data_IF_119887392927
#
_entry.id   IF_119887392927
#
_cell.length_a   1.000
_cell.length_b   1.000
_cell.length_c   1.000
_cell.angle_alpha   90.00
_cell.angle_beta   90.00
_cell.angle_gamma   90.00
#
_symmetry.space_group_name_H-M   'P 1'
#
loop_
_entity.id
_entity.type
_entity.pdbx_description
1 polymer ?
#
# COMPACT_ATOMS: atom_id res chain seq x y z
N UNK A 1 63.71 69.58 36.55
CA UNK A 1 64.27 69.82 35.06
C UNK A 1 65.04 68.76 34.77
N UNK A 2 64.84 68.09 33.85
CA UNK A 2 65.81 67.02 33.45
C UNK A 2 66.43 67.45 31.42
N UNK A 3 67.49 67.47 31.88
CA UNK A 3 68.25 67.73 30.63
C UNK A 3 68.97 66.85 29.90
N UNK A 4 68.42 66.69 28.36
CA UNK A 4 69.04 65.51 27.84
C UNK A 4 69.73 66.28 26.53
N UNK A 5 70.93 66.05 26.77
CA UNK A 5 71.79 66.37 25.36
C UNK A 5 72.12 64.95 24.56
N UNK A 6 71.70 65.25 23.95
CA UNK A 6 71.98 64.33 21.91
C UNK A 6 73.47 65.00 21.43
N UNK A 7 74.51 63.99 21.84
CA UNK A 7 75.46 64.72 20.60
C UNK A 7 76.04 63.32 19.63
N UNK A 8 75.13 64.30 18.00
CA UNK A 8 75.51 63.37 16.96
C UNK A 8 77.03 63.01 17.14
N UNK A 9 77.35 61.52 16.41
CA UNK A 9 78.53 61.47 15.88
C UNK A 9 79.17 61.90 15.41
N UNK A 10 78.67 62.81 14.39
CA UNK A 10 79.35 63.74 13.29
C UNK A 10 80.17 64.94 14.14
N UNK A 11 81.26 65.50 14.49
CA UNK A 11 81.78 66.36 15.42
C UNK A 11 81.15 67.87 14.52
N UNK A 12 80.55 67.39 13.78
CA UNK A 12 80.17 69.25 12.82
C UNK A 12 78.48 69.45 13.06
N UNK A 13 77.83 68.78 13.87
CA UNK A 13 76.64 68.77 13.76
C UNK A 13 76.23 69.04 15.18
N UNK A 14 75.25 70.36 15.16
CA UNK A 14 75.00 70.96 16.67
C UNK A 14 74.43 69.98 17.93
N UNK A 15 75.14 70.12 18.83
CA UNK A 15 74.47 69.53 20.10
C UNK A 15 72.33 69.53 20.23
N UNK A 16 71.80 68.74 20.61
CA UNK A 16 70.35 68.75 20.59
C UNK A 16 70.15 68.92 22.03
N UNK A 17 69.43 69.95 22.83
CA UNK A 17 68.90 70.06 24.17
C UNK A 17 67.24 69.59 23.86
N UNK A 18 67.27 68.79 24.83
CA UNK A 18 65.77 68.53 25.07
C UNK A 18 65.51 68.71 26.83
N UNK A 19 64.40 69.70 27.28
CA UNK A 19 63.90 70.16 28.61
C UNK A 19 62.73 69.38 29.04
N UNK A 20 62.56 68.07 29.85
CA UNK A 20 62.07 67.97 30.26
C UNK A 20 61.36 68.39 31.76
N UNK A 21 60.46 69.20 32.40
CA UNK A 21 59.56 69.50 33.28
C UNK A 21 59.06 68.33 34.01
N UNK A 22 59.56 68.12 35.13
CA UNK A 22 59.42 66.67 36.03
C UNK A 22 58.22 66.39 36.37
N UNK A 23 57.32 67.04 36.02
CA UNK A 23 55.51 66.37 35.97
C UNK A 23 55.80 65.78 34.52
N UNK A 24 56.13 66.21 33.20
CA UNK A 24 55.91 65.28 32.28
C UNK A 24 57.01 64.27 32.04
N UNK A 25 57.72 64.38 33.05
CA UNK A 25 58.42 62.74 32.38
C UNK A 25 58.23 61.82 33.40
N UNK A 26 57.30 62.60 34.78
CA UNK A 26 56.36 61.35 36.10
C UNK A 26 54.89 60.96 35.06
N UNK A 27 54.51 61.69 34.19
CA UNK A 27 53.21 61.11 33.43
C UNK A 27 53.95 60.18 32.62
N UNK A 28 54.88 60.54 31.86
CA UNK A 28 55.19 59.42 30.93
C UNK A 28 55.77 58.29 31.01
N UNK A 29 56.09 57.96 32.14
CA UNK A 29 56.52 57.10 32.90
C UNK A 29 55.47 56.28 33.47
N UNK A 30 54.27 57.05 34.26
CA UNK A 30 52.96 56.42 34.49
C UNK A 30 52.32 55.53 33.75
N UNK A 31 52.58 56.59 32.07
CA UNK A 31 51.59 55.95 30.71
C UNK A 31 52.53 54.71 30.21
N UNK A 32 53.75 54.60 30.57
CA UNK A 32 54.25 53.97 29.87
C UNK A 32 54.66 52.46 30.90
N UNK A 33 54.35 52.59 32.25
CA UNK A 33 54.05 51.24 33.02
C UNK A 33 52.51 51.22 32.72
N UNK A 34 51.67 51.74 32.62
CA UNK A 34 50.34 51.56 32.37
C UNK A 34 50.14 50.45 30.96
N UNK A 35 51.05 50.76 30.17
CA UNK A 35 51.09 50.31 28.64
C UNK A 35 51.49 48.91 29.11
N UNK A 36 52.77 49.20 30.00
CA UNK A 36 53.75 47.83 29.84
C UNK A 36 52.69 47.08 30.70
N UNK A 37 52.01 47.25 32.14
CA UNK A 37 51.15 46.01 32.98
C UNK A 37 49.97 46.19 31.97
N UNK A 38 49.15 46.59 30.75
CA UNK A 38 48.41 46.27 29.92
C UNK A 38 48.97 45.31 28.79
N UNK A 39 50.10 45.46 28.53
CA UNK A 39 50.81 44.54 27.89
C UNK A 39 51.05 43.02 28.31
N UNK A 40 51.55 43.06 29.66
CA UNK A 40 52.16 41.88 30.35
C UNK A 40 50.20 41.25 30.85
N UNK A 41 49.47 41.96 30.85
CA UNK A 41 48.04 41.27 31.07
C UNK A 41 46.96 40.50 30.00
N UNK A 42 47.79 41.27 28.75
CA UNK A 42 47.08 41.04 27.71
C UNK A 42 47.96 39.02 27.36
N UNK A 43 49.53 39.59 27.56
CA UNK A 43 50.06 38.28 26.95
C UNK A 43 49.58 37.67 28.06
N UNK A 44 49.26 37.17 29.49
CA UNK A 44 48.74 36.47 30.58
C UNK A 44 47.78 35.74 30.55
N UNK A 45 46.83 36.77 29.45
CA UNK A 45 45.12 36.10 29.22
C UNK A 45 44.98 35.91 27.83
N UNK A 46 45.85 35.96 26.99
CA UNK A 46 45.74 35.42 25.53
C UNK A 46 45.66 33.81 25.10
N UNK A 47 46.56 33.17 26.32
CA UNK A 47 46.64 31.20 26.15
C UNK A 47 45.13 31.69 26.86
N UNK A 48 44.31 31.78 27.60
CA UNK A 48 42.94 31.63 28.28
C UNK A 48 42.20 32.00 27.37
N UNK A 49 42.43 32.66 26.25
CA UNK A 49 40.90 33.27 25.11
C UNK A 49 41.73 32.50 24.29
N UNK A 50 42.72 32.54 23.78
CA UNK A 50 43.02 31.03 22.44
C UNK A 50 42.29 29.90 23.06
N UNK A 51 42.75 29.50 24.05
CA UNK A 51 41.97 27.84 24.66
C UNK A 51 40.40 28.31 24.39
N UNK A 52 39.59 29.68 25.11
CA UNK A 52 38.37 29.37 24.66
C UNK A 52 37.79 29.42 23.44
N UNK A 53 38.35 30.19 22.18
CA UNK A 53 38.12 30.24 21.08
C UNK A 53 38.79 28.51 20.30
N UNK A 54 39.23 27.93 20.16
CA UNK A 54 39.18 26.70 19.96
C UNK A 54 38.52 25.67 20.33
N UNK A 55 38.11 25.84 21.94
CA UNK A 55 37.03 25.01 22.23
C UNK A 55 35.63 25.69 21.77
N UNK A 56 35.39 26.49 21.60
CA UNK A 56 34.42 26.98 20.80
C UNK A 56 34.34 26.83 19.60
N UNK A 57 35.19 27.08 18.66
CA UNK A 57 34.93 26.63 17.49
C UNK A 57 34.71 24.86 17.34
N UNK A 58 35.59 24.22 18.01
CA UNK A 58 35.31 22.67 18.13
C UNK A 58 34.25 22.30 18.59
N UNK A 59 33.38 22.93 19.48
CA UNK A 59 31.98 22.45 19.58
C UNK A 59 30.88 23.22 18.50
N UNK A 60 31.10 24.17 17.67
CA UNK A 60 30.63 24.48 16.66
C UNK A 60 30.69 23.28 15.76
N UNK A 61 31.99 23.13 15.23
CA UNK A 61 32.07 21.83 13.95
C UNK A 61 31.14 20.60 14.69
N UNK A 62 31.55 20.33 15.78
CA UNK A 62 30.87 19.29 16.33
C UNK A 62 29.25 19.21 16.11
N UNK A 63 28.60 20.32 16.60
CA UNK A 63 26.89 20.80 16.37
C UNK A 63 26.74 20.36 15.11
N UNK A 64 27.45 21.13 14.15
CA UNK A 64 27.24 21.39 12.43
C UNK A 64 27.62 19.91 12.29
N UNK A 65 28.14 18.86 12.26
CA UNK A 65 28.33 17.97 12.34
C UNK A 65 27.28 16.44 13.16
N UNK A 66 27.18 16.84 13.96
CA UNK A 66 25.79 16.02 14.51
C UNK A 66 24.43 16.48 13.71
N UNK A 67 24.30 17.73 13.66
CA UNK A 67 23.14 18.14 12.79
C UNK A 67 22.90 17.75 11.82
N UNK A 68 24.27 17.28 10.89
CA UNK A 68 24.30 17.05 9.17
C UNK A 68 23.56 15.39 9.31
N UNK A 69 24.22 14.32 10.44
CA UNK A 69 24.11 13.10 10.87
C UNK A 69 22.47 13.02 11.75
N UNK A 70 22.20 14.03 12.30
CA UNK A 70 20.45 13.70 12.61
C UNK A 70 19.41 13.74 11.35
N UNK A 71 20.04 14.45 10.22
CA UNK A 71 18.89 14.91 9.20
C UNK A 71 19.39 13.73 8.18
N UNK A 72 20.49 13.40 8.19
CA UNK A 72 20.55 12.04 7.07
C UNK A 72 20.11 10.89 7.95
N UNK A 73 20.10 10.45 9.03
CA UNK A 73 19.46 9.87 9.78
C UNK A 73 17.70 10.00 9.66
N UNK A 74 17.25 10.94 9.85
CA UNK A 74 15.72 11.24 9.68
C UNK A 74 15.31 10.89 8.04
N UNK A 75 16.21 11.68 7.14
CA UNK A 75 15.77 11.00 5.61
C UNK A 75 16.07 9.13 5.31
N UNK A 76 16.55 8.98 6.08
CA UNK A 76 17.22 7.31 6.00
C UNK A 76 16.10 6.69 6.73
N UNK A 77 14.96 7.04 8.07
CA UNK A 77 13.76 6.86 8.59
C UNK A 77 12.85 7.01 7.68
N UNK A 78 12.83 8.33 7.12
CA UNK A 78 11.58 7.89 5.81
C UNK A 78 11.76 7.40 4.64
N UNK A 79 13.39 7.09 4.47
CA UNK A 79 13.16 6.31 3.24
C UNK A 79 12.38 4.88 3.35
N UNK A 80 13.14 4.29 4.77
CA UNK A 80 12.59 3.10 5.37
C UNK A 80 11.30 2.55 5.62
N UNK A 81 10.70 4.09 5.93
CA UNK A 81 8.89 4.02 6.19
C UNK A 81 8.17 3.72 4.74
N UNK A 82 8.89 4.55 3.91
CA UNK A 82 8.63 4.29 2.47
C UNK A 82 8.70 3.11 1.98
N UNK A 83 9.91 2.56 1.92
CA UNK A 83 10.12 1.37 1.67
C UNK A 83 8.96 0.32 2.34
N UNK A 84 9.15 -0.41 4.04
CA UNK A 84 8.12 -0.73 4.69
C UNK A 84 6.67 -0.94 4.19
N UNK A 85 6.08 0.19 3.52
CA UNK A 85 4.76 0.71 2.94
C UNK A 85 4.50 0.13 1.37
N UNK A 86 5.47 0.23 0.76
CA UNK A 86 5.80 -0.45 -0.57
C UNK A 86 6.16 -1.92 -0.15
N UNK A 87 6.96 -2.56 0.36
CA UNK A 87 6.82 -3.86 0.59
C UNK A 87 5.63 -4.27 1.22
N UNK A 88 4.92 -4.57 1.85
CA UNK A 88 3.67 -4.69 2.16
C UNK A 88 2.51 -4.47 1.15
N UNK A 89 2.66 -3.30 0.55
CA UNK A 89 1.45 -3.56 -0.42
C UNK A 89 1.97 -4.25 -1.63
N UNK A 90 2.79 -4.70 -1.87
CA UNK A 90 3.58 -5.82 -2.91
C UNK A 90 3.06 -6.75 -2.39
N UNK A 91 3.40 -7.35 -0.44
CA UNK A 91 2.96 -8.73 0.00
C UNK A 91 1.74 -8.94 -0.32
N UNK A 92 0.66 -8.01 0.27
CA UNK A 92 -1.03 -8.25 -0.28
C UNK A 92 -1.31 -8.57 -1.45
N UNK A 93 -0.94 -8.05 -2.54
CA UNK A 93 -0.69 -8.73 -4.08
C UNK A 93 -0.17 -9.11 -4.16
N UNK A 94 1.17 -9.91 -3.69
CA UNK A 94 1.37 -11.71 -4.00
C UNK A 94 0.44 -12.79 -2.79
N UNK A 95 0.23 -12.07 -1.62
CA UNK A 95 -1.11 -13.03 -0.98
C UNK A 95 -2.26 -13.44 -1.34
N UNK A 96 -2.60 -12.25 -2.26
CA UNK A 96 -4.03 -11.98 -2.86
C UNK A 96 -3.62 -13.57 -4.36
N UNK A 97 -2.72 -13.51 -5.34
CA UNK A 97 -2.37 -14.17 -5.66
C UNK A 97 -2.20 -15.28 -5.83
N UNK A 98 -1.52 -16.05 -4.35
CA UNK A 98 -1.34 -17.02 -3.49
C UNK A 98 -2.82 -17.29 -3.37
N UNK A 99 -3.52 -17.11 -2.75
CA UNK A 99 -5.01 -17.40 -2.77
C UNK A 99 -5.71 -17.83 -3.95
N UNK A 100 -5.96 -16.97 -4.43
CA UNK A 100 -6.80 -16.91 -5.95
C UNK A 100 -6.42 -18.35 -6.67
N UNK A 101 -4.88 -18.74 -6.77
CA UNK A 101 -4.27 -19.64 -7.24
C UNK A 101 -4.71 -20.91 -6.35
N UNK A 102 -4.77 -21.15 -5.02
CA UNK A 102 -4.94 -22.09 -3.87
C UNK A 102 -3.95 -22.54 -3.84
N UNK A 103 -2.58 -21.90 -3.69
CA UNK A 103 -1.34 -21.90 -3.39
C UNK A 103 -1.12 -22.15 -1.75
N UNK A 104 -2.41 -21.41 -1.30
CA UNK A 104 -1.96 -20.73 0.36
C UNK A 104 -1.61 -22.16 1.11
N UNK A 105 -2.31 -23.35 0.76
CA UNK A 105 -1.97 -25.40 1.46
C UNK A 105 -0.64 -25.49 1.31
N UNK A 106 -0.10 -25.41 0.18
CA UNK A 106 1.47 -25.64 -0.05
C UNK A 106 2.35 -24.81 0.23
N UNK A 107 2.61 -23.18 0.61
CA UNK A 107 3.56 -22.87 0.73
C UNK A 107 3.45 -22.48 2.76
N UNK A 108 2.68 -22.74 3.68
CA UNK A 108 2.09 -22.78 5.09
C UNK A 108 1.74 -21.16 5.50
N UNK A 109 1.67 -20.76 6.00
CA UNK A 109 0.79 -19.69 6.59
C UNK A 109 2.19 -18.68 7.62
N UNK A 110 3.12 -18.85 6.68
CA UNK A 110 4.10 -17.58 7.11
C UNK A 110 3.24 -16.13 7.04
N UNK A 111 2.68 -15.95 8.72
CA UNK A 111 2.47 -14.64 9.11
C UNK A 111 3.21 -13.63 9.66
N UNK A 112 3.62 -12.49 8.63
CA UNK A 112 4.01 -11.31 9.32
C UNK A 112 3.29 -10.41 9.88
N UNK A 113 4.02 -10.07 11.31
CA UNK A 113 3.85 -8.92 12.29
C UNK A 113 4.86 -8.02 11.82
N UNK A 114 4.04 -6.55 11.08
CA UNK A 114 4.54 -5.87 11.06
C UNK A 114 4.52 -5.15 12.09
N UNK A 115 5.87 -4.14 12.37
CA UNK A 115 5.76 -3.47 14.19
C UNK A 115 4.77 -2.55 13.52
N UNK A 116 3.96 -1.77 14.43
CA UNK A 116 3.23 -0.79 14.51
C UNK A 116 3.96 0.76 14.68
N UNK A 117 3.92 1.37 14.07
CA UNK A 117 4.36 2.79 14.20
C UNK A 117 5.88 2.86 14.52
N UNK A 118 6.52 3.37 13.93
CA UNK A 118 7.81 3.89 14.30
C UNK A 118 7.83 5.32 15.62
N UNK A 119 8.66 4.95 16.61
CA UNK A 119 8.54 6.61 17.59
C UNK A 119 9.68 7.07 17.22
N UNK A 120 9.40 8.45 17.34
CA UNK A 120 10.34 9.78 16.81
C UNK A 120 11.48 9.17 16.99
N UNK A 121 12.11 9.00 17.61
CA UNK A 121 13.37 8.16 17.95
C UNK A 121 14.00 7.25 18.05
N UNK A 122 14.28 6.91 16.66
CA UNK A 122 14.79 5.52 17.08
C UNK A 122 16.56 5.40 17.34
N UNK A 123 16.84 4.13 18.38
CA UNK A 123 18.34 3.79 18.48
C UNK A 123 18.43 2.79 18.00
N UNK A 124 20.06 3.12 17.29
CA UNK A 124 20.53 2.72 16.01
C UNK A 124 20.39 0.93 16.19
N UNK A 125 20.34 0.17 17.32
CA UNK A 125 20.52 -0.73 17.73
C UNK A 125 18.66 -1.38 16.77
N UNK A 126 17.91 -0.71 16.94
CA UNK A 126 16.44 -0.66 16.58
C UNK A 126 16.58 -0.41 14.87
N UNK A 127 16.89 0.75 14.57
CA UNK A 127 17.37 0.84 12.54
C UNK A 127 18.45 -0.56 12.79
N UNK A 128 18.94 -1.42 12.80
CA UNK A 128 20.03 -2.32 12.43
C UNK A 128 18.77 -3.65 12.60
N UNK A 129 17.86 -3.59 13.50
CA UNK A 129 17.21 -4.80 13.15
C UNK A 129 16.12 -4.84 12.18
N UNK A 130 15.50 -3.49 12.11
CA UNK A 130 14.63 -2.87 11.06
C UNK A 130 14.85 -3.60 10.02
N UNK A 131 16.69 -2.67 9.48
CA UNK A 131 17.16 -3.00 8.06
C UNK A 131 17.08 -4.91 7.79
N UNK A 132 17.70 -5.71 9.08
CA UNK A 132 17.46 -7.13 8.67
C UNK A 132 16.16 -7.55 8.43
N UNK A 133 15.14 -7.44 9.24
CA UNK A 133 14.05 -7.76 9.21
C UNK A 133 13.08 -7.33 7.51
N UNK A 134 13.53 -6.03 6.91
CA UNK A 134 13.15 -5.79 5.82
C UNK A 134 14.00 -6.15 4.93
N UNK A 135 15.56 -7.14 4.39
CA UNK A 135 16.09 -7.83 4.19
C UNK A 135 15.79 -8.73 3.87
N UNK A 136 15.09 -9.66 4.77
CA UNK A 136 14.50 -11.22 4.91
C UNK A 136 13.19 -10.98 4.39
N UNK A 137 12.62 -9.56 4.53
CA UNK A 137 10.68 -9.54 4.20
C UNK A 137 10.92 -9.77 2.46
N UNK A 138 12.21 -8.86 1.77
CA UNK A 138 12.27 -8.92 0.76
C UNK A 138 12.73 -10.31 0.16
N UNK A 139 13.28 -10.76 0.40
CA UNK A 139 13.86 -12.02 0.35
C UNK A 139 12.71 -13.10 0.36
N UNK A 140 11.89 -13.14 1.23
CA UNK A 140 10.52 -13.96 1.44
C UNK A 140 9.81 -13.83 -0.06
N UNK A 141 9.75 -12.64 -0.39
CA UNK A 141 8.69 -12.18 -1.27
C UNK A 141 9.40 -12.04 -2.55
N UNK A 142 10.78 -12.02 -2.40
CA UNK A 142 11.05 -12.77 -4.10
C UNK A 142 10.77 -14.25 -4.29
N UNK A 143 10.84 -14.76 -3.26
CA UNK A 143 11.08 -16.51 -3.53
C UNK A 143 9.02 -16.70 -3.46
N UNK A 144 8.51 -16.03 -3.05
CA UNK A 144 7.18 -16.22 -3.59
C UNK A 144 6.88 -15.79 -4.88
N UNK A 145 7.03 -14.83 -5.34
CA UNK A 145 7.30 -14.25 -7.15
C UNK A 145 7.98 -15.11 -8.16
N UNK A 146 9.04 -15.34 -7.74
CA UNK A 146 9.54 -17.12 -8.41
C UNK A 146 8.68 -17.93 -8.49
N UNK A 147 7.88 -18.13 -7.33
CA UNK A 147 7.52 -19.55 -7.37
C UNK A 147 5.61 -19.06 -8.24
N UNK A 148 5.36 -17.94 -7.79
CA UNK A 148 3.92 -17.47 -8.88
C UNK A 148 4.83 -17.44 -9.98
N UNK A 149 5.54 -17.25 -10.77
CA UNK A 149 6.05 -17.08 -11.98
C UNK A 149 5.71 -18.13 -12.55
N UNK A 150 6.84 -18.98 -12.02
CA UNK A 150 6.99 -20.80 -12.53
C UNK A 150 5.53 -21.20 -12.68
N UNK A 151 4.44 -21.07 -11.36
CA UNK A 151 3.11 -21.44 -11.60
C UNK A 151 2.55 -20.97 -12.70
N UNK A 152 2.44 -19.78 -12.87
CA UNK A 152 1.94 -18.82 -14.16
C UNK A 152 1.80 -19.62 -15.60
N UNK A 153 3.33 -19.70 -15.83
CA UNK A 153 4.01 -20.36 -16.88
C UNK A 153 3.39 -21.40 -17.07
N UNK A 154 3.60 -22.64 -16.12
CA UNK A 154 2.88 -24.16 -16.20
C UNK A 154 1.82 -23.90 -16.01
N UNK A 155 0.49 -22.74 -15.74
CA UNK A 155 -0.33 -23.29 -15.62
C UNK A 155 -1.21 -22.17 -16.52
N UNK A 156 -0.95 -21.61 -17.43
CA UNK A 156 -1.26 -20.61 -18.28
C UNK A 156 -3.09 -20.86 -18.60
N UNK A 157 -3.80 -21.66 -18.81
CA UNK A 157 -4.82 -22.20 -18.38
C UNK A 157 -5.66 -21.96 -17.56
N UNK A 158 -4.94 -22.28 -16.34
CA UNK A 158 -5.49 -22.25 -14.99
C UNK A 158 -5.49 -20.58 -15.11
N UNK A 159 -4.80 -19.46 -15.18
CA UNK A 159 -4.86 -18.25 -15.37
C UNK A 159 -5.64 -17.43 -16.35
N UNK A 160 -5.99 -18.28 -17.60
CA UNK A 160 -6.82 -17.54 -18.16
C UNK A 160 -8.12 -17.71 -17.51
N UNK A 161 -8.60 -18.92 -16.90
CA UNK A 161 -9.92 -18.74 -16.96
C UNK A 161 -10.25 -18.92 -15.02
N UNK A 162 -9.73 -18.19 -14.75
CA UNK A 162 -9.24 -17.27 -12.84
C UNK A 162 -9.94 -16.17 -13.50
N UNK A 163 -11.02 -15.56 -12.53
CA UNK A 163 -11.87 -14.22 -13.13
C UNK A 163 -10.95 -13.10 -12.20
N UNK A 164 -10.26 -12.64 -13.36
CA UNK A 164 -9.49 -11.72 -12.06
C UNK A 164 -9.13 -9.96 -12.80
N UNK A 165 -10.13 -10.12 -13.66
CA UNK A 165 -10.27 -8.70 -13.20
C UNK A 165 -11.68 -7.79 -13.34
N UNK A 166 -11.70 -6.46 -12.76
CA UNK A 166 -13.24 -5.70 -12.57
C UNK A 166 -13.95 -6.08 -13.64
N UNK A 167 -15.08 -6.10 -14.02
CA UNK A 167 -16.11 -6.73 -14.44
C UNK A 167 -16.88 -4.89 -15.07
N UNK A 168 -16.81 -3.88 -14.24
CA UNK A 168 -16.43 -2.86 -14.60
C UNK A 168 -15.52 -1.58 -15.23
N UNK A 169 -15.83 -0.49 -15.46
CA UNK A 169 -14.38 0.47 -15.92
C UNK A 169 -14.25 1.13 -14.51
N UNK A 170 -13.35 0.99 -14.13
CA UNK A 170 -12.49 1.43 -13.01
C UNK A 170 -12.85 2.86 -12.53
N UNK A 171 -13.49 3.67 -13.27
CA UNK A 171 -13.76 5.15 -12.96
C UNK A 171 -15.37 5.21 -13.20
N UNK A 172 -16.01 4.47 -13.66
CA UNK A 172 -17.62 4.80 -13.23
C UNK A 172 -18.51 3.48 -12.18
N UNK A 173 -17.68 3.22 -11.17
CA UNK A 173 -18.89 2.33 -10.52
C UNK A 173 -18.30 3.15 -8.82
N UNK A 174 -19.30 2.60 -7.83
CA UNK A 174 -19.41 2.81 -6.65
C UNK A 174 -19.52 1.84 -5.87
N UNK A 175 -18.45 0.72 -5.13
CA UNK A 175 -18.76 0.04 -4.09
C UNK A 175 -20.36 -0.19 -3.18
N UNK A 176 -21.31 0.01 -3.57
CA UNK A 176 -22.50 0.05 -2.78
C UNK A 176 -22.79 -1.06 -1.58
N UNK A 177 -22.39 -1.93 -1.52
CA UNK A 177 -22.76 -3.51 -1.07
C UNK A 177 -21.90 -4.49 -0.77
N UNK A 178 -20.73 -4.55 -0.03
CA UNK A 178 -19.60 -5.72 -0.15
C UNK A 178 -20.26 -6.89 -0.43
N UNK A 179 -19.60 -7.95 -0.05
CA UNK A 179 -19.62 -9.73 0.00
C UNK A 179 -19.51 -9.65 2.00
N UNK A 180 -20.47 -10.69 1.99
CA UNK A 180 -21.06 -10.82 3.41
C UNK A 180 -21.89 -10.46 4.42
N UNK A 181 -21.93 -10.84 5.37
CA UNK A 181 -23.13 -10.51 6.62
C UNK A 181 -23.40 -9.32 6.19
N UNK A 182 -25.12 -8.60 6.25
CA UNK A 182 -25.31 -7.61 5.96
C UNK A 182 -26.82 -7.29 6.31
N UNK A 183 -27.10 -6.20 6.48
CA UNK A 183 -28.89 -6.40 6.44
C UNK A 183 -29.58 -5.91 5.54
N UNK A 184 -30.28 -6.53 5.02
CA UNK A 184 -31.12 -6.91 3.80
C UNK A 184 -31.86 -5.34 3.86
N UNK A 185 -31.41 -4.64 2.56
CA UNK A 185 -31.99 -3.37 2.22
C UNK A 185 -33.84 -3.17 1.44
N UNK A 186 -34.10 -4.69 1.74
CA UNK A 186 -35.96 -4.99 1.11
C UNK A 186 -36.57 -5.86 2.23
N UNK A 187 -35.65 -6.68 3.26
CA UNK A 187 -36.61 -7.25 4.04
C UNK A 187 -36.46 -6.84 5.91
N UNK A 188 -35.12 -5.87 5.94
CA UNK A 188 -34.78 -5.40 6.48
C UNK A 188 -34.06 -6.16 7.98
N UNK A 189 -34.05 -7.85 7.60
CA UNK A 189 -33.21 -8.54 8.51
C UNK A 189 -32.22 -8.70 7.88
N UNK A 190 -31.54 -9.56 8.63
CA UNK A 190 -29.90 -10.23 8.65
C UNK A 190 -30.07 -11.00 7.11
N UNK A 191 -28.89 -10.46 6.55
CA UNK A 191 -28.88 -11.32 5.44
C UNK A 191 -26.91 -11.68 4.96
N UNK A 192 -27.02 -12.77 3.85
CA UNK A 192 -25.68 -12.44 3.65
C UNK A 192 -25.40 -12.18 1.98
N UNK A 193 -25.24 -11.20 2.33
CA UNK A 193 -24.60 -11.02 0.25
C UNK A 193 -23.50 -11.93 -0.37
N UNK A 194 -24.03 -12.82 -1.16
CA UNK A 194 -23.27 -13.56 -2.11
C UNK A 194 -22.34 -13.08 -2.99
N UNK A 195 -22.20 -11.90 -2.95
CA UNK A 195 -21.29 -10.60 -4.27
C UNK A 195 -21.01 -9.45 -3.99
N UNK A 196 -20.98 -8.53 -4.70
CA UNK A 196 -20.48 -6.98 -4.40
C UNK A 196 -21.87 -6.40 -5.63
N UNK A 197 -21.94 -5.48 -4.87
CA UNK A 197 -23.51 -4.69 -5.71
C UNK A 197 -22.57 -3.27 -5.82
N UNK A 198 -22.10 -2.99 -7.40
CA UNK A 198 -21.19 -2.20 -8.30
C UNK A 198 -22.45 -1.47 -8.56
N UNK A 199 -22.56 0.06 -8.10
CA UNK A 199 -23.65 1.12 -8.88
C UNK A 199 -22.90 1.68 -9.93
N UNK A 200 -23.38 1.78 -10.86
CA UNK A 200 -23.10 2.66 -12.42
C UNK A 200 -23.87 2.73 -12.93
N UNK A 201 -23.94 3.98 -13.83
CA UNK A 201 -25.25 4.57 -14.63
C UNK A 201 -25.62 3.00 -15.68
N UNK A 202 -27.26 3.23 -15.99
CA UNK A 202 -27.50 2.82 -16.76
C UNK A 202 -26.94 2.14 -18.18
N UNK A 203 -26.68 1.19 -18.86
CA UNK A 203 -25.91 1.01 -20.16
C UNK A 203 -24.48 1.08 -19.68
N UNK A 204 -24.04 1.09 -19.03
CA UNK A 204 -22.62 0.96 -18.30
C UNK A 204 -21.95 -0.42 -19.01
N UNK A 205 -20.49 -1.00 -19.55
CA UNK A 205 -20.49 -1.78 -19.95
C UNK A 205 -19.88 -3.25 -19.12
N UNK A 206 -20.60 -4.06 -18.79
CA UNK A 206 -19.84 -5.31 -18.12
C UNK A 206 -18.52 -6.55 -18.73
N UNK A 207 -17.93 -6.12 -18.34
CA UNK A 207 -16.73 -7.28 -18.98
C UNK A 207 -17.06 -8.17 -18.59
N UNK A 208 -16.70 -9.67 -19.01
CA UNK A 208 -16.45 -10.83 -19.03
C UNK A 208 -15.13 -10.83 -17.77
N UNK A 209 -15.34 -11.58 -16.50
CA UNK A 209 -13.57 -11.31 -15.76
C UNK A 209 -12.77 -12.21 -15.74
N UNK A 210 -13.06 -13.58 -16.96
CA UNK A 210 -11.84 -14.43 -17.33
C UNK A 210 -12.59 -15.11 -18.84
N UNK A 211 -11.99 -15.73 -19.23
CA UNK A 211 -12.17 -16.91 -20.53
C UNK A 211 -13.05 -17.75 -19.95
N UNK A 212 -14.02 -18.24 -20.98
CA UNK A 212 -15.23 -19.16 -20.43
C UNK A 212 -16.16 -19.34 -20.96
N UNK A 213 -17.05 -20.06 -21.21
CA UNK A 213 -18.40 -20.56 -21.83
C UNK A 213 -19.75 -19.85 -21.25
N UNK A 214 -20.20 -18.84 -21.46
CA UNK A 214 -21.84 -18.38 -21.64
C UNK A 214 -22.57 -19.64 -20.64
N UNK A 215 -23.01 -20.03 -19.73
CA UNK A 215 -23.61 -20.99 -19.50
C UNK A 215 -25.11 -20.80 -19.26
N UNK A 216 -25.53 -19.53 -19.01
CA UNK A 216 -27.02 -19.03 -19.13
C UNK A 216 -26.88 -17.57 -19.64
N UNK A 217 -28.07 -16.91 -20.23
CA UNK A 217 -28.49 -15.96 -21.05
C UNK A 217 -29.71 -14.94 -20.75
N UNK A 218 -30.45 -14.28 -20.15
CA UNK A 218 -31.56 -13.81 -19.88
C UNK A 218 -32.13 -14.03 -18.51
N UNK A 219 -33.15 -13.92 -18.89
CA UNK A 219 -34.13 -13.72 -17.25
C UNK A 219 -34.58 -15.33 -16.57
N UNK A 220 -34.22 -15.60 -15.81
CA UNK A 220 -34.19 -17.42 -15.19
C UNK A 220 -35.94 -17.16 -14.95
N UNK A 221 -36.39 -17.97 -15.22
CA UNK A 221 -38.21 -18.43 -15.20
C UNK A 221 -38.37 -18.35 -13.59
N UNK A 222 -39.49 -17.53 -13.12
CA UNK A 222 -40.04 -17.54 -11.56
C UNK A 222 -40.64 -18.70 -11.34
N UNK A 223 -41.34 -19.23 -12.39
CA UNK A 223 -41.86 -21.00 -11.86
C UNK A 223 -40.59 -21.84 -11.55
N UNK A 224 -39.48 -21.84 -12.21
CA UNK A 224 -38.50 -22.66 -11.52
C UNK A 224 -38.00 -22.48 -9.84
N UNK A 225 -37.36 -20.89 -9.88
CA UNK A 225 -37.57 -20.19 -8.71
C UNK A 225 -37.58 -18.83 -8.79
N UNK A 226 -37.97 -18.10 -7.25
CA UNK A 226 -38.30 -16.47 -7.44
C UNK A 226 -36.74 -16.56 -7.17
N UNK A 227 -36.08 -17.09 -6.07
CA UNK A 227 -34.79 -16.32 -5.53
C UNK A 227 -34.31 -16.35 -6.81
N UNK A 228 -33.38 -16.76 -8.02
CA UNK A 228 -32.57 -16.48 -9.06
C UNK A 228 -33.95 -15.54 -10.06
N UNK A 229 -35.05 -15.59 -10.29
CA UNK A 229 -35.61 -14.65 -10.87
C UNK A 229 -35.63 -13.26 -10.35
N UNK A 230 -34.97 -12.99 -8.95
CA UNK A 230 -34.83 -11.40 -8.74
C UNK A 230 -33.56 -11.21 -9.35
N UNK A 231 -33.12 -12.04 -9.59
CA UNK A 231 -31.98 -11.43 -10.33
C UNK A 231 -31.56 -10.68 -12.03
N UNK A 232 -33.43 -10.56 -12.36
CA UNK A 232 -33.81 -9.71 -13.04
C UNK A 232 -32.33 -10.80 -14.52
N UNK A 233 -32.08 -9.66 -15.56
CA UNK A 233 -31.07 -10.27 -16.76
C UNK A 233 -29.78 -10.62 -16.59
N UNK A 234 -29.45 -11.88 -16.09
CA UNK A 234 -28.80 -12.06 -15.84
C UNK A 234 -27.64 -13.12 -16.60
N UNK A 235 -26.13 -12.74 -16.56
CA UNK A 235 -25.47 -13.91 -17.61
C UNK A 235 -24.41 -14.90 -16.42
N UNK A 236 -24.57 -15.53 -16.67
CA UNK A 236 -23.39 -17.14 -16.18
C UNK A 236 -22.57 -17.22 -17.11
N UNK A 237 -21.32 -17.21 -16.36
CA UNK A 237 -19.86 -17.48 -17.26
C UNK A 237 -19.17 -18.64 -16.53
N UNK A 238 -19.32 -19.96 -17.08
CA UNK A 238 -18.40 -21.46 -16.61
C UNK A 238 -17.08 -21.19 -16.93
N UNK A 239 -15.96 -21.23 -15.74
CA UNK A 239 -14.38 -20.62 -16.09
C UNK A 239 -13.98 -22.28 -16.11
N UNK A 240 -13.74 -22.82 -17.33
CA UNK A 240 -13.15 -24.16 -17.23
C UNK A 240 -14.28 -24.89 -15.82
N UNK A 241 -13.46 -25.73 -15.15
CA UNK A 241 -14.30 -26.50 -13.78
C UNK A 241 -14.33 -25.71 -12.49
N UNK A 242 -13.54 -24.61 -12.76
CA UNK A 242 -13.55 -23.97 -10.92
C UNK A 242 -13.94 -22.96 -11.19
N UNK A 243 -14.42 -22.14 -12.14
CA UNK A 243 -15.35 -20.91 -11.60
C UNK A 243 -16.56 -20.77 -11.62
N UNK A 244 -17.45 -20.29 -11.46
CA UNK A 244 -18.95 -19.94 -12.32
C UNK A 244 -19.35 -18.19 -11.71
N UNK A 245 -19.13 -17.25 -12.79
CA UNK A 245 -19.29 -16.16 -12.58
C UNK A 245 -20.69 -15.40 -12.47
N UNK A 246 -21.25 -14.34 -12.02
CA UNK A 246 -22.50 -14.30 -12.35
C UNK A 246 -22.86 -12.66 -12.34
N UNK A 247 -23.49 -12.07 -13.38
CA UNK A 247 -23.55 -10.82 -13.76
C UNK A 247 -24.75 -10.60 -13.47
N UNK A 248 -25.84 -9.59 -12.54
CA UNK A 248 -27.55 -9.98 -12.42
C UNK A 248 -27.41 -8.31 -12.50
N UNK A 249 -28.55 -8.09 -12.77
CA UNK A 249 -29.99 -6.58 -13.00
C UNK A 249 -29.40 -5.63 -14.27
N UNK A 250 -29.33 -6.91 -15.49
CA UNK A 250 -28.61 -6.22 -16.40
C UNK A 250 -29.63 -5.57 -16.90
N UNK A 251 -29.24 -4.25 -18.39
CA UNK A 251 -30.06 -3.73 -18.96
C UNK A 251 -30.31 -4.63 -20.01
N UNK A 252 -29.33 -5.01 -20.91
CA UNK A 252 -29.06 -5.43 -22.18
C UNK A 252 -28.13 -6.76 -22.00
N UNK A 253 -27.91 -7.96 -22.39
CA UNK A 253 -27.45 -9.18 -22.86
C UNK A 253 -26.72 -9.35 -24.18
N UNK A 254 -26.00 -9.06 -24.23
CA UNK A 254 -24.89 -9.29 -25.45
C UNK A 254 -24.22 -10.29 -26.17
N UNK A 255 -24.33 -11.59 -25.62
CA UNK A 255 -23.98 -12.93 -25.47
C UNK A 255 -25.15 -13.53 -24.94
N UNK A 256 -24.83 -15.00 -25.75
CA UNK A 256 -26.15 -15.98 -25.49
C UNK A 256 -24.96 -17.70 -24.96
N UNK A 257 -26.42 -18.34 -24.38
CA UNK A 257 -25.93 -19.23 -23.86
C UNK A 257 -24.70 -20.25 -25.21
N UNK A 258 -24.07 -21.12 -24.40
CA UNK A 258 -23.18 -21.74 -25.31
C UNK A 258 -22.04 -20.73 -26.08
N UNK A 259 -22.64 -19.36 -25.92
CA UNK A 259 -20.77 -18.78 -26.49
C UNK A 259 -19.77 -18.68 -25.60
N UNK A 260 -18.46 -18.91 -26.16
CA UNK A 260 -17.20 -18.89 -25.64
C UNK A 260 -16.80 -17.28 -25.63
N UNK A 261 -16.38 -16.50 -24.27
CA UNK A 261 -15.91 -15.11 -24.11
C UNK A 261 -14.60 -15.20 -24.12
N UNK A 262 -13.74 -14.23 -24.36
CA UNK A 262 -12.22 -13.94 -23.42
C UNK A 262 -12.59 -13.11 -22.66
N UNK A 263 -11.53 -12.76 -21.65
CA UNK A 263 -11.61 -12.30 -20.44
C UNK A 263 -11.68 -10.56 -21.00
N UNK A 264 -12.36 -9.34 -20.38
CA UNK A 264 -12.97 -8.57 -21.20
C UNK A 264 -13.57 -8.19 -22.25
N UNK A 265 -14.37 -9.21 -22.29
CA UNK A 265 -15.57 -9.00 -24.21
C UNK A 265 -16.61 -8.45 -23.27
N UNK A 266 -16.89 -7.49 -23.87
CA UNK A 266 -18.26 -6.94 -23.23
C UNK A 266 -19.41 -7.90 -23.84
N UNK A 267 -20.19 -8.54 -22.20
CA UNK A 267 -21.22 -9.22 -22.16
C UNK A 267 -22.61 -8.91 -21.93
N UNK A 268 -22.56 -7.51 -21.40
CA UNK A 268 -23.78 -6.98 -21.63
C UNK A 268 -23.79 -5.26 -20.91
N UNK A 269 -25.41 -5.29 -20.28
CA UNK A 269 -24.87 -3.43 -19.68
C UNK A 269 -25.41 -3.16 -18.34
N UNK A 270 -24.98 -2.71 -17.74
CA UNK A 270 -25.35 -1.88 -16.39
C UNK A 270 -26.84 -1.93 -16.62
N UNK A 271 -27.88 -2.33 -15.48
CA UNK A 271 -29.47 -2.11 -15.28
C UNK A 271 -29.99 -1.95 -13.86
N UNK A 272 -31.06 -2.59 -13.70
CA UNK A 272 -32.11 -2.40 -12.38
C UNK A 272 -32.67 -3.20 -13.22
N UNK A 273 -32.98 -4.61 -13.40
CA UNK A 273 -33.95 -5.37 -13.81
C UNK A 273 -34.04 -6.26 -12.66
N UNK A 274 -35.17 -7.01 -12.33
CA UNK A 274 -35.29 -7.51 -11.53
C UNK A 274 -35.90 -7.02 -10.10
N UNK A 275 -35.00 -7.56 -8.92
CA UNK A 275 -35.10 -7.14 -7.42
C UNK A 275 -33.90 -6.16 -7.36
N UNK A 276 -33.91 -5.21 -7.81
CA UNK A 276 -33.31 -4.14 -7.66
C UNK A 276 -33.64 -2.88 -7.15
N UNK A 277 -33.34 -1.99 -6.40
CA UNK A 277 -33.60 -0.43 -6.33
C UNK A 277 -33.12 0.41 -6.72
N UNK A 278 -31.90 0.67 -7.56
CA UNK A 278 -31.39 1.25 -8.02
C UNK A 278 -30.22 0.82 -9.19
N UNK A 279 -29.74 1.55 -10.12
CA UNK A 279 -28.69 1.08 -11.28
C UNK A 279 -27.46 0.12 -10.82
N UNK A 280 -27.34 -1.24 -10.61
CA UNK A 280 -25.95 -1.87 -10.27
C UNK A 280 -25.81 -3.25 -11.30
N UNK A 281 -24.10 -3.28 -10.83
CA UNK A 281 -24.44 -4.52 -11.49
C UNK A 281 -24.14 -5.96 -10.20
N UNK A 282 -25.18 -6.67 -10.07
CA UNK A 282 -24.76 -7.41 -8.82
C UNK A 282 -23.80 -8.37 -9.06
N UNK A 283 -22.50 -8.88 -8.65
CA UNK A 283 -21.42 -9.58 -9.26
C UNK A 283 -20.62 -10.45 -8.12
N UNK A 284 -21.37 -12.11 -8.76
CA UNK A 284 -20.72 -13.21 -7.61
C UNK A 284 -19.39 -13.59 -8.73
N UNK A 285 -18.63 -14.40 -7.88
CA UNK A 285 -17.65 -15.52 -8.08
C UNK A 285 -17.91 -16.52 -7.39
N UNK A 286 -18.44 -17.98 -8.06
CA UNK A 286 -18.83 -18.85 -7.18
C UNK A 286 -17.16 -19.98 -7.43
N UNK A 287 -17.12 -20.84 -6.42
CA UNK A 287 -15.98 -21.66 -6.80
C UNK A 287 -15.75 -22.71 -6.27
N UNK A 288 -15.20 -23.76 -6.85
CA UNK A 288 -15.32 -25.36 -6.27
C UNK A 288 -13.98 -25.71 -5.81
N UNK A 289 -13.18 -25.01 -5.58
CA UNK A 289 -11.64 -25.12 -5.14
C UNK A 289 -12.19 -25.78 -3.48
N UNK A 290 -13.10 -25.35 -2.67
CA UNK A 290 -13.16 -26.14 -1.28
C UNK A 290 -13.94 -27.13 -1.22
N UNK A 291 -14.88 -27.48 -2.10
CA UNK A 291 -15.81 -29.06 -2.35
C UNK A 291 -15.79 -29.53 -4.13
N UNK A 292 -15.00 -30.45 -4.39
CA UNK A 292 -15.23 -30.47 -5.97
C UNK A 292 -16.70 -30.77 -6.24
N UNK A 293 -17.41 -30.18 -7.11
CA UNK A 293 -18.62 -30.45 -7.53
C UNK A 293 -19.41 -29.29 -7.08
N UNK A 294 -19.15 -28.45 -6.07
CA UNK A 294 -20.07 -27.50 -5.49
C UNK A 294 -19.32 -26.20 -5.31
N UNK A 295 -20.10 -25.22 -6.24
CA UNK A 295 -19.78 -24.04 -6.12
C UNK A 295 -20.18 -22.84 -5.07
N UNK A 296 -19.44 -22.45 -4.15
CA UNK A 296 -19.49 -21.79 -3.40
C UNK A 296 -19.33 -20.41 -3.71
N UNK A 297 -20.20 -19.49 -3.14
CA UNK A 297 -20.16 -18.09 -3.23
C UNK A 297 -18.77 -17.40 -2.41
N UNK A 298 -17.36 -17.06 -3.08
CA UNK A 298 -16.31 -16.49 -2.36
C UNK A 298 -16.25 -14.93 -2.81
N UNK A 299 -15.66 -13.97 -2.06
CA UNK A 299 -15.64 -12.59 -2.18
C UNK A 299 -14.90 -12.39 -3.43
N UNK A 300 -15.35 -11.52 -3.76
CA UNK A 300 -15.06 -11.44 -5.03
C UNK A 300 -13.57 -10.44 -5.33
N UNK A 301 -13.71 -9.32 -4.10
CA UNK A 301 -12.37 -7.95 -3.83
C UNK A 301 -11.38 -9.39 -4.10
N UNK A 302 -11.46 -10.62 -3.33
CA UNK A 302 -9.97 -11.17 -3.70
C UNK A 302 -9.27 -11.93 -4.97
N UNK A 303 -9.94 -11.88 -6.05
CA UNK A 303 -10.17 -12.33 -7.19
C UNK A 303 -9.95 -10.95 -7.90
N UNK A 304 -9.94 -10.04 -7.83
CA UNK A 304 -10.34 -9.07 -8.52
C UNK A 304 -8.97 -8.18 -8.66
N UNK A 305 -8.10 -8.69 -9.54
CA UNK A 305 -6.39 -7.81 -9.22
C UNK A 305 -6.45 -6.64 -9.78
N UNK A 306 -6.89 -6.27 -10.69
CA UNK A 306 -6.70 -4.90 -11.64
C UNK A 306 -7.59 -3.79 -10.81
N UNK A 307 -7.89 -4.44 -9.65
CA UNK A 307 -8.15 -2.87 -8.61
C UNK A 307 -7.79 -2.92 -7.61
N UNK A 308 -7.53 -1.68 -6.70
CA UNK A 308 -7.14 -1.96 -5.68
C UNK A 308 -7.98 -1.18 -4.47
N UNK A 309 -8.91 -2.14 -3.33
CA UNK A 309 -9.40 -2.01 -2.67
C UNK A 309 -9.06 -1.30 -1.06
N UNK A 310 -9.86 -0.36 -0.96
CA UNK A 310 -9.64 0.26 0.78
C UNK A 310 -9.73 -0.93 1.57
N UNK A 311 -9.02 -1.21 2.07
CA UNK A 311 -8.74 -2.38 3.66
C UNK A 311 -8.95 -3.84 2.88
N UNK A 312 -7.66 -4.40 1.61
CA UNK A 312 -7.92 -5.32 1.38
C UNK A 312 -7.03 -6.34 2.19
N UNK A 313 -6.39 -5.97 2.95
CA UNK A 313 -5.44 -6.83 4.35
C UNK A 313 -6.64 -7.14 5.27
N UNK A 314 -7.76 -6.51 5.65
CA UNK A 314 -8.87 -7.26 6.19
C UNK A 314 -9.56 -8.22 5.25
N UNK A 315 -9.85 -8.19 4.00
CA UNK A 315 -10.43 -8.81 3.13
C UNK A 315 -9.85 -10.22 3.02
N UNK A 316 -8.90 -10.02 2.83
CA UNK A 316 -7.81 -10.84 2.58
C UNK A 316 -7.71 -12.27 3.89
N UNK A 317 -7.72 -11.51 5.35
CA UNK A 317 -7.86 -11.90 6.51
C UNK A 317 -9.18 -12.86 7.04
N UNK A 318 -10.42 -12.17 6.52
CA UNK A 318 -11.73 -12.73 6.79
C UNK A 318 -11.77 -14.17 5.89
N UNK A 319 -11.73 -13.81 4.31
CA UNK A 319 -11.60 -14.94 3.80
C UNK A 319 -10.34 -16.20 4.26
N UNK A 320 -9.81 -16.10 5.25
CA UNK A 320 -9.10 -17.18 5.50
C UNK A 320 -10.12 -17.70 6.51
N UNK A 321 -10.25 -16.86 7.44
CA UNK A 321 -11.37 -16.46 8.71
C UNK A 321 -12.37 -17.36 8.68
N UNK A 322 -13.46 -16.62 7.76
CA UNK A 322 -14.88 -16.95 7.48
C UNK A 322 -14.90 -18.15 7.15
N UNK A 323 -15.81 -18.99 7.78
CA UNK A 323 -16.55 -20.35 6.76
C UNK A 323 -18.13 -20.15 7.09
N UNK A 324 -18.36 -19.34 7.38
CA UNK A 324 -19.84 -19.08 7.54
C UNK A 324 -21.04 -19.17 6.42
N UNK A 325 -20.36 -18.96 4.88
CA UNK A 325 -21.60 -19.71 4.01
C UNK A 325 -22.16 -21.05 3.89
N UNK A 326 -22.10 -21.75 5.10
CA UNK A 326 -23.24 -22.79 5.29
C UNK A 326 -24.65 -23.16 4.38
N UNK A 327 -25.44 -21.58 3.83
CA UNK A 327 -26.40 -21.75 4.04
C UNK A 327 -26.74 -21.51 2.43
N UNK A 328 -26.09 -21.36 1.48
CA UNK A 328 -26.56 -20.52 0.06
C UNK A 328 -27.29 -21.34 -0.68
N UNK A 329 -27.50 -20.87 -1.67
CA UNK A 329 -28.98 -21.56 -2.61
C UNK A 329 -28.11 -22.19 -4.01
N UNK A 330 -27.98 -23.62 -4.16
CA UNK A 330 -27.08 -24.34 -5.27
C UNK A 330 -27.35 -23.17 -6.38
N UNK A 331 -26.52 -23.57 -6.88
CA UNK A 331 -26.72 -22.86 -8.54
C UNK A 331 -27.92 -24.22 -9.50
N UNK A 332 -28.57 -23.41 -9.88
CA UNK A 332 -29.28 -23.83 -10.69
C UNK A 332 -28.45 -24.65 -12.06
N UNK A 333 -29.03 -25.93 -12.33
CA UNK A 333 -28.39 -26.62 -13.66
C UNK A 333 -27.86 -25.76 -14.52
N UNK A 334 -28.85 -25.14 -15.25
CA UNK A 334 -28.65 -23.98 -16.67
C UNK A 334 -27.71 -23.09 -16.18
N UNK A 335 -27.22 -22.73 -14.65
CA UNK A 335 -25.80 -21.68 -14.15
C UNK A 335 -25.08 -22.54 -14.75
N UNK A 336 -24.90 -24.05 -14.41
CA UNK A 336 -23.63 -25.02 -14.39
C UNK A 336 -23.22 -25.14 -16.00
N UNK A 337 -24.43 -25.17 -16.53
CA UNK A 337 -24.03 -25.54 -17.82
C UNK A 337 -24.83 -27.40 -18.14
N UNK A 338 -25.12 -27.82 -17.05
CA UNK A 338 -26.08 -29.27 -17.18
C UNK A 338 -27.09 -29.01 -17.54
N UNK A 339 -27.89 -30.00 -18.83
CA UNK A 339 -28.71 -29.65 -19.43
C UNK A 339 -29.79 -30.13 -18.60
N UNK A 340 -31.06 -29.48 -18.19
CA UNK A 340 -32.18 -29.92 -17.34
C UNK A 340 -32.47 -31.30 -18.16
N UNK A 341 -32.36 -32.83 -17.51
CA UNK A 341 -32.78 -34.01 -17.82
C UNK A 341 -34.21 -33.90 -17.98
N UNK A 342 -34.80 -34.01 -18.95
CA UNK A 342 -36.47 -33.66 -19.19
C UNK A 342 -37.10 -35.21 -18.12
N UNK A 343 -37.78 -34.60 -17.00
CA UNK A 343 -38.16 -35.70 -16.09
C UNK A 343 -38.58 -36.88 -16.69
N UNK A 344 -38.39 -37.86 -16.31
CA UNK A 344 -39.00 -38.78 -17.20
C UNK A 344 -40.40 -39.19 -16.38
N UNK A 345 -41.17 -38.85 -17.24
CA UNK A 345 -42.80 -39.65 -16.93
C UNK A 345 -42.46 -40.81 -16.06
N UNK A 346 -42.88 -40.88 -14.52
CA UNK A 346 -43.01 -41.85 -14.10
C UNK A 346 -44.08 -42.64 -14.89
N UNK A 347 -44.80 -43.59 -15.74
CA UNK A 347 -45.90 -44.19 -15.69
C UNK A 347 -45.63 -44.52 -14.91
N UNK A 348 -47.55 -44.60 -14.23
CA UNK A 348 -47.89 -45.67 -13.49
C UNK A 348 -47.76 -46.91 -13.56
#
# INVERSE_FOLDING_TARGET
MIEIQVHPSDIRRRVRYFFFDRRRVVIGIVVLSLLLIGLIGSMAAAPTVIRRVYKTNFLFEQREEREIQHERLRENVVQMTSLERSLEEQRIRVEKLITVYGLDRTLGQGGFSTPKGAPAEVPLDDARRREASLVNAMQRLQEQLDLLTRYEAANAEIVRHTPSILPLPSDQFVLTSPFGNRVSPFTRAADFHKGLDLSAPTGTAIYAAADGVVTFAGRYPISQSVAWWRFGNVVTIKHAERFITIYAHCDTVNVRAGQTVRQGEIIGTVGSTGWSTNSHLHYEIRSDLEQPGTYTPVDPRIYILNHQWSNEAVVLMRARTSKDYRNFDPLPNAFVGVAATKGGKRRS
#
